data_IF_794641265220
#
_entry.id   IF_794641265220
#
_cell.length_a   1.000
_cell.length_b   1.000
_cell.length_c   1.000
_cell.angle_alpha   90.00
_cell.angle_beta   90.00
_cell.angle_gamma   90.00
#
_symmetry.space_group_name_H-M   'P 1'
#
loop_
_entity.id
_entity.type
_entity.pdbx_description
1 polymer ?
#
# COMPACT_ATOMS: atom_id res chain seq x y z
N UNK A 1 -4.15 -4.36 15.00
CA UNK A 1 -3.86 -3.63 13.24
C UNK A 1 -4.97 -3.29 12.41
N UNK A 2 -5.38 -2.36 12.40
CA UNK A 2 -5.94 -1.89 11.52
C UNK A 2 -5.87 -1.36 10.03
N UNK A 3 -5.60 -2.01 9.08
CA UNK A 3 -5.72 -1.62 7.83
C UNK A 3 -6.31 -1.15 6.65
N UNK A 4 -6.32 -0.26 6.29
CA UNK A 4 -6.64 0.54 5.09
C UNK A 4 -6.16 0.68 3.33
N UNK A 5 -6.41 0.51 2.60
CA UNK A 5 -6.25 0.69 1.26
C UNK A 5 -7.04 2.14 0.35
N UNK A 6 -6.00 2.54 -0.06
CA UNK A 6 -6.73 3.95 -0.82
C UNK A 6 -6.27 3.32 -2.14
N UNK A 7 -7.03 3.06 -3.09
CA UNK A 7 -6.95 2.28 -4.26
C UNK A 7 -7.59 0.87 -4.50
N UNK A 8 -8.58 0.57 -5.20
CA UNK A 8 -9.13 -0.63 -5.25
C UNK A 8 -8.94 -1.60 -6.41
N UNK A 9 -7.66 -1.71 -7.19
CA UNK A 9 -7.31 -1.80 -8.61
C UNK A 9 -6.93 -3.54 -8.36
N UNK A 10 -6.26 -4.18 -9.10
CA UNK A 10 -5.60 -5.29 -9.32
C UNK A 10 -4.95 -5.48 -7.91
N UNK A 11 -3.66 -4.79 -7.67
CA UNK A 11 -2.75 -5.05 -6.56
C UNK A 11 -3.00 -5.25 -5.41
N UNK A 12 -4.22 -3.87 -4.90
CA UNK A 12 -4.87 -4.05 -3.89
C UNK A 12 -5.57 -5.39 -3.58
N UNK A 13 -6.32 -6.01 -4.82
CA UNK A 13 -6.79 -7.04 -4.25
C UNK A 13 -6.08 -8.00 -3.98
N UNK A 14 -4.80 -8.46 -4.76
CA UNK A 14 -4.31 -9.45 -4.76
C UNK A 14 -3.60 -9.26 -3.18
N UNK A 15 -2.95 -8.28 -2.84
CA UNK A 15 -2.35 -7.60 -1.37
C UNK A 15 -3.75 -8.39 0.24
N UNK A 16 -4.79 -7.79 -0.71
CA UNK A 16 -5.99 -7.77 0.28
C UNK A 16 -6.19 -9.45 0.73
N UNK A 17 -6.23 -10.04 -0.12
CA UNK A 17 -6.47 -11.48 -0.27
C UNK A 17 -5.50 -12.50 0.24
N UNK A 18 -4.21 -11.62 -0.02
CA UNK A 18 -2.77 -12.67 0.29
C UNK A 18 -2.89 -12.27 2.06
N UNK A 19 -3.56 -11.34 2.57
CA UNK A 19 -3.36 -11.31 3.54
C UNK A 19 -4.59 -11.85 4.97
N UNK A 20 -5.33 -11.90 3.80
CA UNK A 20 -6.58 -12.90 4.25
C UNK A 20 -7.18 -12.57 5.78
N UNK A 21 -7.24 -11.04 5.95
CA UNK A 21 -7.95 -10.38 6.84
C UNK A 21 -8.88 -9.16 6.78
N UNK A 22 -9.89 -8.55 7.23
CA UNK A 22 -10.71 -7.56 6.72
C UNK A 22 -9.89 -6.22 6.92
N UNK A 23 -10.19 -5.50 5.96
CA UNK A 23 -9.58 -4.21 6.11
C UNK A 23 -10.62 -3.49 5.21
N UNK A 24 -10.48 -1.36 5.32
CA UNK A 24 -10.68 -0.81 5.12
C UNK A 24 -10.64 -0.44 3.42
N UNK A 25 -11.19 -0.48 2.61
CA UNK A 25 -11.10 0.07 1.05
C UNK A 25 -12.08 1.13 0.72
N UNK A 26 -11.17 2.19 0.17
CA UNK A 26 -11.97 3.49 -1.01
C UNK A 26 -11.37 3.14 -2.17
N UNK A 27 -12.26 4.14 -2.99
CA UNK A 27 -11.86 3.79 -4.31
C UNK A 27 -11.94 5.65 -5.00
N UNK A 28 -12.09 5.66 -5.81
CA UNK A 28 -12.44 7.16 -6.98
C UNK A 28 -13.87 6.87 -7.33
N UNK A 29 -14.70 5.76 -6.72
CA UNK A 29 -16.01 5.94 -7.68
C UNK A 29 -16.08 5.28 -8.48
N UNK A 30 -15.50 3.77 -8.54
CA UNK A 30 -14.87 2.95 -9.48
C UNK A 30 -16.38 1.35 -8.97
N UNK A 31 -16.48 1.72 -7.61
CA UNK A 31 -17.45 0.53 -6.65
C UNK A 31 -16.42 -0.47 -6.64
N UNK A 32 -15.06 -0.69 -6.84
CA UNK A 32 -14.38 -2.00 -6.54
C UNK A 32 -13.85 -2.05 -5.41
N UNK A 33 -14.25 -0.64 -4.44
CA UNK A 33 -13.75 -0.53 -2.75
C UNK A 33 -15.34 -1.70 -2.45
N UNK A 34 -16.07 -1.83 -2.68
CA UNK A 34 -17.45 -2.68 -2.25
C UNK A 34 -16.96 -3.36 -2.53
N UNK A 35 -16.48 -4.28 -3.97
CA UNK A 35 -16.51 -5.56 -4.10
C UNK A 35 -15.31 -6.63 -3.45
N UNK A 36 -14.35 -5.65 -3.25
CA UNK A 36 -13.17 -6.01 -2.23
C UNK A 36 -13.82 -5.72 -1.09
N UNK A 37 -14.35 -5.28 -0.33
CA UNK A 37 -14.95 -5.51 1.23
C UNK A 37 -15.82 -6.68 1.12
N UNK A 38 -16.97 -7.08 0.23
CA UNK A 38 -17.03 -8.03 0.34
C UNK A 38 -16.59 -9.35 0.27
N UNK A 39 -15.59 -9.24 -0.66
CA UNK A 39 -14.70 -10.67 -0.99
C UNK A 39 -13.55 -10.82 0.19
N UNK A 40 -13.39 -9.72 1.24
CA UNK A 40 -12.23 -10.18 2.23
C UNK A 40 -13.31 -9.88 3.67
N UNK A 41 -14.52 -9.59 3.66
CA UNK A 41 -15.73 -9.16 5.18
C UNK A 41 -14.80 -7.77 5.50
N UNK A 42 -14.48 -6.60 4.63
CA UNK A 42 -14.34 -5.48 5.24
C UNK A 42 -15.19 -4.53 5.00
N UNK A 43 -14.85 -3.27 5.14
CA UNK A 43 -15.52 -2.95 4.42
C UNK A 43 -15.18 -1.12 3.53
N UNK A 44 -16.12 -0.93 2.53
CA UNK A 44 -15.67 -0.06 1.67
C UNK A 44 -16.30 1.44 2.30
N UNK A 45 -14.93 2.36 2.11
CA UNK A 45 -15.25 3.58 3.42
C UNK A 45 -14.62 4.46 2.35
N UNK A 46 -14.81 6.12 3.08
CA UNK A 46 -14.11 7.06 2.20
C UNK A 46 -12.66 7.02 2.49
N UNK A 47 -11.77 7.83 1.91
CA UNK A 47 -10.43 8.15 2.10
C UNK A 47 -9.98 8.72 4.01
N UNK A 48 -11.05 9.66 3.78
CA UNK A 48 -10.65 10.72 5.37
C UNK A 48 -11.25 9.47 6.61
N UNK A 49 -12.01 8.32 6.06
CA UNK A 49 -12.49 7.56 7.22
C UNK A 49 -11.03 6.53 7.76
N UNK A 50 -10.54 6.15 6.46
CA UNK A 50 -9.32 5.48 6.53
C UNK A 50 -8.19 5.88 7.29
N UNK A 51 -8.15 7.64 7.41
CA UNK A 51 -7.36 8.13 8.08
C UNK A 51 -7.71 8.03 9.46
N UNK A 52 -8.72 7.94 10.22
CA UNK A 52 -9.21 8.53 11.26
C UNK A 52 -9.20 6.73 11.96
N UNK A 53 -9.42 5.91 11.01
CA UNK A 53 -9.68 4.64 11.93
C UNK A 53 -8.08 3.34 11.01
N UNK A 54 -7.19 3.38 10.31
CA UNK A 54 -6.40 3.11 10.27
C UNK A 54 -4.79 3.05 11.09
N UNK A 55 -4.36 2.28 11.40
CA UNK A 55 -2.77 2.63 11.90
C UNK A 55 -2.17 2.55 10.80
N UNK A 56 -1.99 1.65 9.37
CA UNK A 56 -1.22 0.90 8.44
C UNK A 56 -2.28 1.58 6.85
N UNK A 57 -1.76 1.80 6.51
CA UNK A 57 -2.28 2.70 5.06
C UNK A 57 -1.52 1.95 4.15
N UNK A 58 -2.32 1.20 2.88
CA UNK A 58 -1.69 0.72 1.77
C UNK A 58 -2.08 2.07 0.87
N UNK A 59 -0.67 2.73 -0.04
CA UNK A 59 -1.24 3.30 -1.46
C UNK A 59 -1.08 2.51 -2.84
N UNK A 60 -2.30 2.03 -3.19
CA UNK A 60 -2.24 1.46 -4.29
C UNK A 60 -3.82 2.34 -5.58
N UNK A 61 -3.31 3.50 -5.54
CA UNK A 61 -4.33 4.39 -6.08
C UNK A 61 -3.18 4.83 -7.34
N UNK A 62 -3.46 5.51 -8.41
CA UNK A 62 -2.26 6.03 -9.44
C UNK A 62 -1.47 6.99 -9.17
N UNK A 63 0.03 7.11 -9.28
CA UNK A 63 0.40 7.79 -8.69
C UNK A 63 0.18 9.27 -9.18
N UNK A 64 -0.37 9.56 -10.28
CA UNK A 64 -1.02 11.27 -10.69
C UNK A 64 -1.94 11.64 -9.24
N UNK A 65 -2.36 10.70 -8.95
CA UNK A 65 -3.59 10.97 -7.38
C UNK A 65 -2.66 11.35 -6.30
N UNK A 66 -1.46 11.37 -6.25
CA UNK A 66 -0.73 11.58 -4.88
C UNK A 66 -1.07 12.75 -3.95
N UNK A 67 -1.33 13.73 -4.82
CA UNK A 67 -1.74 15.14 -4.39
C UNK A 67 -2.75 15.04 -3.41
N UNK A 68 -3.55 14.85 -4.13
CA UNK A 68 -5.23 14.79 -3.74
C UNK A 68 -5.32 13.54 -2.91
N UNK A 69 -4.73 12.50 -3.03
CA UNK A 69 -4.96 11.67 -1.47
C UNK A 69 -3.97 12.02 -0.37
N UNK A 70 -2.51 12.63 -0.34
CA UNK A 70 -2.02 13.43 0.76
C UNK A 70 -3.29 14.59 1.19
N UNK A 71 -3.59 15.29 0.48
CA UNK A 71 -4.71 16.02 1.31
C UNK A 71 -5.78 15.64 1.93
N UNK A 72 -6.36 14.25 1.74
CA UNK A 72 -7.06 13.73 2.41
C UNK A 72 -7.01 12.83 3.72
N UNK A 73 -5.68 12.71 3.52
CA UNK A 73 -4.62 12.02 4.73
C UNK A 73 -3.85 12.55 5.72
N UNK A 74 -4.34 14.11 5.30
CA UNK A 74 -3.52 15.06 6.31
C UNK A 74 -3.47 14.72 7.35
N UNK A 75 -1.84 15.34 7.89
CA UNK A 75 -2.02 14.96 9.08
C UNK A 75 -1.67 13.50 10.18
N UNK A 76 -2.07 12.25 8.82
CA UNK A 76 -1.53 11.05 9.06
C UNK A 76 -0.10 10.82 9.43
N UNK A 77 -0.07 9.84 10.90
CA UNK A 77 0.72 9.85 11.36
C UNK A 77 1.28 8.65 11.42
N UNK A 78 0.33 7.54 11.07
CA UNK A 78 1.01 5.91 11.21
C UNK A 78 1.95 5.75 9.97
N UNK A 79 1.59 4.47 9.80
CA UNK A 79 2.60 3.71 8.82
C UNK A 79 1.73 3.99 7.45
N UNK A 80 2.55 4.17 6.24
CA UNK A 80 2.41 3.92 4.82
C UNK A 80 3.44 3.70 3.88
N UNK A 81 2.20 2.07 3.36
CA UNK A 81 3.10 1.15 2.72
C UNK A 81 2.71 1.19 1.13
N UNK A 82 3.43 2.33 0.30
CA UNK A 82 3.55 2.31 -1.28
C UNK A 82 4.14 1.06 -2.21
N UNK A 83 2.72 0.80 -2.84
CA UNK A 83 3.34 0.25 -4.37
C UNK A 83 3.40 0.93 -4.97
N UNK A 84 3.30 2.30 -5.29
CA UNK A 84 2.89 3.49 -6.66
C UNK A 84 4.25 3.27 -7.47
N UNK A 85 3.58 2.50 -8.15
CA UNK A 85 4.91 2.83 -9.66
C UNK A 85 5.94 4.42 -9.67
N UNK A 86 7.01 4.76 -10.27
CA UNK A 86 7.53 6.14 -10.19
C UNK A 86 7.15 6.95 -9.63
N UNK A 87 7.05 6.48 -7.78
CA UNK A 87 6.65 7.73 -7.02
C UNK A 87 8.18 7.32 -5.47
N UNK A 88 9.27 7.82 -5.47
CA UNK A 88 9.78 7.74 -4.59
C UNK A 88 9.61 7.96 -3.34
N UNK A 89 10.53 7.50 -2.42
CA UNK A 89 10.70 8.18 -0.66
C UNK A 89 10.61 9.35 -0.56
N UNK A 90 11.36 10.15 -1.49
CA UNK A 90 11.62 11.88 -1.24
C UNK A 90 9.80 12.59 -1.67
N UNK A 91 9.51 11.95 -2.52
CA UNK A 91 7.79 11.99 -2.88
C UNK A 91 6.97 11.44 -2.01
N UNK A 92 6.85 10.34 -1.32
CA UNK A 92 6.18 10.17 -0.23
C UNK A 92 6.22 10.90 0.90
N UNK A 93 7.52 11.06 1.13
CA UNK A 93 7.87 11.85 2.52
C UNK A 93 7.31 12.91 2.63
N UNK A 94 7.80 13.89 1.61
CA UNK A 94 7.15 14.93 1.11
C UNK A 94 5.70 15.15 1.58
N UNK A 95 5.06 13.93 0.83
CA UNK A 95 3.39 13.87 0.60
C UNK A 95 2.66 13.97 2.51
N UNK A 96 3.71 12.86 3.17
CA UNK A 96 3.06 12.22 4.65
C UNK A 96 4.39 12.66 5.37
N UNK A 97 4.66 13.62 5.64
CA UNK A 97 5.57 14.02 6.91
C UNK A 97 5.90 13.49 8.05
N UNK A 98 4.77 13.01 8.10
CA UNK A 98 4.46 12.94 10.14
C UNK A 98 4.08 11.29 10.14
N UNK A 99 4.41 10.44 8.94
CA UNK A 99 4.20 9.21 8.86
C UNK A 99 5.26 8.23 8.32
N UNK A 100 5.11 7.02 9.05
CA UNK A 100 6.43 6.05 8.45
C UNK A 100 6.32 5.66 7.21
N UNK A 101 7.35 5.86 6.43
CA UNK A 101 6.89 5.63 4.78
C UNK A 101 7.87 4.14 4.54
N UNK A 102 7.31 2.95 3.95
CA UNK A 102 7.80 1.75 3.60
C UNK A 102 7.53 1.56 2.07
N UNK A 103 8.27 1.50 1.11
CA UNK A 103 8.36 1.94 -0.35
C UNK A 103 8.49 0.54 -0.74
N UNK A 104 7.36 -0.23 -1.71
CA UNK A 104 7.12 -1.56 -1.92
C UNK A 104 6.38 -1.77 -3.40
N UNK A 105 7.34 -2.96 -3.99
CA UNK A 105 6.61 -3.66 -5.23
C UNK A 105 6.87 -4.71 -5.34
N UNK A 106 5.31 -5.43 -5.04
CA UNK A 106 5.39 -6.84 -4.85
C UNK A 106 4.56 -7.13 -6.34
N UNK A 107 4.45 -8.43 -6.36
CA UNK A 107 3.58 -8.71 -7.66
C UNK A 107 3.00 -9.85 -6.93
N UNK A 108 2.10 -10.43 -8.47
CA UNK A 108 0.73 -10.96 -8.20
C UNK A 108 0.67 -11.82 -7.22
N UNK A 109 1.75 -12.84 -7.78
CA UNK A 109 1.74 -14.03 -6.36
C UNK A 109 1.56 -14.23 -4.87
N UNK A 110 1.43 -12.57 -4.53
CA UNK A 110 1.41 -12.34 -3.36
C UNK A 110 -0.27 -12.65 -3.13
N UNK A 111 -1.45 -12.40 -3.66
CA UNK A 111 -2.40 -12.88 -3.41
C UNK A 111 -2.45 -14.64 -3.02
N UNK A 112 -1.41 -15.44 -3.08
CA UNK A 112 -1.18 -17.03 -2.50
C UNK A 112 -0.58 -16.80 -1.40
N UNK A 113 0.43 -15.69 -0.77
CA UNK A 113 1.47 -15.51 -0.01
C UNK A 113 2.92 -16.54 -0.69
N UNK A 114 2.87 -16.60 -1.81
CA UNK A 114 3.79 -16.90 -2.78
C UNK A 114 4.26 -16.10 -3.35
N UNK A 115 4.59 -14.33 -3.44
CA UNK A 115 4.71 -13.55 -4.08
C UNK A 115 6.05 -13.58 -3.75
N UNK A 116 7.12 -12.10 -4.23
CA UNK A 116 7.93 -11.41 -3.88
C UNK A 116 8.19 -10.34 -3.52
N UNK A 117 8.30 -9.61 -2.34
CA UNK A 117 7.85 -7.91 -2.04
C UNK A 117 8.85 -7.71 -2.24
N UNK A 118 9.77 -6.98 -2.86
CA UNK A 118 10.88 -5.93 -2.77
C UNK A 118 10.58 -4.98 -1.92
N UNK A 119 11.32 -4.34 -1.29
CA UNK A 119 11.39 -3.22 -0.32
C UNK A 119 12.58 -2.37 -0.45
N UNK A 120 12.24 -1.32 -0.52
CA UNK A 120 13.13 0.03 -1.00
C UNK A 120 14.33 -0.32 0.42
N UNK A 121 15.35 -0.20 0.71
CA UNK A 121 16.48 -0.77 1.17
C UNK A 121 16.31 0.69 2.43
N UNK A 122 16.16 2.02 1.56
CA UNK A 122 16.21 3.56 2.65
C UNK A 122 14.78 3.65 2.87
N UNK A 123 13.48 2.79 2.89
CA UNK A 123 12.62 3.10 4.04
C UNK A 123 12.68 2.93 5.37
N UNK A 124 11.88 3.69 5.99
CA UNK A 124 11.61 3.67 7.46
C UNK A 124 11.51 2.40 8.23
N UNK A 125 12.50 1.90 9.09
CA UNK A 125 12.09 0.72 9.89
C UNK A 125 10.46 0.64 10.56
N UNK A 126 10.14 -0.37 10.43
CA UNK A 126 9.09 -1.12 10.48
C UNK A 126 8.93 -1.81 10.70
N UNK A 127 8.99 -2.98 12.12
CA UNK A 127 9.56 -4.12 12.01
C UNK A 127 7.87 -4.95 11.77
N UNK A 128 6.73 -4.10 12.45
CA UNK A 128 4.87 -4.68 12.92
C UNK A 128 4.46 -4.89 10.61
N UNK A 129 5.48 -4.05 10.05
CA UNK A 129 4.86 -3.81 8.27
C UNK A 129 5.34 -5.68 7.94
N UNK A 130 7.37 -5.01 8.09
CA UNK A 130 7.82 -6.42 7.26
C UNK A 130 7.55 -7.95 8.11
N UNK A 131 6.81 -8.26 9.19
CA UNK A 131 6.07 -9.11 9.36
C UNK A 131 4.90 -9.59 8.48
N UNK A 132 4.23 -8.43 8.92
CA UNK A 132 2.70 -8.36 7.88
C UNK A 132 3.24 -8.45 6.26
N UNK A 133 4.22 -8.02 5.61
CA UNK A 133 4.51 -8.01 4.32
C UNK A 133 4.91 -9.69 4.45
N UNK A 134 5.46 -9.86 4.75
CA UNK A 134 6.17 -11.53 4.89
C UNK A 134 5.42 -12.73 4.86
N UNK A 135 3.85 -12.07 4.88
CA UNK A 135 2.69 -13.27 5.00
C UNK A 135 2.05 -13.19 3.46
N UNK A 136 2.75 -12.51 2.89
CA UNK A 136 2.15 -11.86 1.31
C UNK A 136 3.69 -13.15 0.64
N UNK A 137 4.65 -13.50 1.10
CA UNK A 137 5.94 -14.55 0.68
C UNK A 137 7.37 -13.56 1.08
N UNK A 138 8.51 -13.80 0.03
CA UNK A 138 9.39 -13.64 0.13
C UNK A 138 9.53 -12.14 0.16
N UNK A 139 10.33 -11.20 1.37
CA UNK A 139 10.38 -10.09 1.11
C UNK A 139 12.18 -9.96 0.95
N UNK A 140 12.22 -9.27 0.09
CA UNK A 140 13.87 -8.43 -0.84
C UNK A 140 13.92 -7.02 -0.83
N UNK A 141 14.99 -6.56 0.28
CA UNK A 141 15.43 -5.66 0.34
C UNK A 141 16.59 -5.20 -0.53
N UNK A 142 16.31 -3.73 -1.42
CA UNK A 142 17.01 -3.39 -2.70
C UNK A 142 17.38 -1.97 -2.61
N UNK A 143 17.74 -1.15 -2.97
CA UNK A 143 18.56 0.07 -2.81
C UNK A 143 17.45 0.53 -4.05
N UNK A 144 16.44 1.87 -3.68
CA UNK A 144 15.52 2.05 -3.82
C UNK A 144 15.57 2.59 -5.15
N UNK A 145 17.19 2.53 -5.68
CA UNK A 145 17.72 3.11 -7.63
C UNK A 145 17.56 1.92 -8.50
N UNK A 146 17.46 0.65 -7.69
CA UNK A 146 17.08 -0.46 -8.35
C UNK A 146 15.59 -0.27 -8.87
N UNK A 147 14.71 0.45 -7.94
CA UNK A 147 12.94 0.12 -8.24
C UNK A 147 12.78 0.71 -9.80
N UNK A 148 13.45 1.70 -10.49
CA UNK A 148 12.90 1.90 -11.53
C UNK A 148 13.55 1.12 -12.69
N UNK A 149 14.35 0.09 -12.50
CA UNK A 149 15.17 -0.68 -13.37
C UNK A 149 14.20 -1.70 -12.74
N UNK A 150 13.56 -2.22 -12.23
CA UNK A 150 12.76 -3.33 -12.00
C UNK A 150 11.45 -3.26 -12.85
N UNK A 151 11.24 -1.48 -12.14
CA UNK A 151 9.72 -1.18 -12.98
C UNK A 151 9.67 -1.35 -14.23
N UNK A 152 10.75 -0.84 -14.77
CA UNK A 152 11.10 -1.04 -16.59
C UNK A 152 11.10 -2.47 -17.36
N UNK A 153 11.60 -2.95 -16.27
CA UNK A 153 11.93 -4.79 -16.93
C UNK A 153 10.38 -5.59 -16.65
N UNK A 154 9.93 -5.29 -15.63
CA UNK A 154 8.54 -5.94 -14.75
C UNK A 154 7.49 -5.49 -15.58
N UNK A 155 7.27 -4.42 -16.12
CA UNK A 155 6.01 -3.70 -16.58
C UNK A 155 6.02 -3.92 -18.28
#
# INVERSE_FOLDING_TARGET
MTIGFIGSGNMARAIALGLARPALFSDSGSGRAATLADATGGEAVSTAEIARRCETIFLCHKPKQLSEVAQALAGFSGKVVSVLAATDLGALRAAYPKAKIVRTMPNIPVQYGEGVVAIAAESDPAAEIDQLLGELGRLERVPEAEFELATAIGG
#
